data_IF_548683612132
#
_entry.id   IF_548683612132
#
_cell.length_a   1.000
_cell.length_b   1.000
_cell.length_c   1.000
_cell.angle_alpha   90.00
_cell.angle_beta   90.00
_cell.angle_gamma   90.00
#
_symmetry.space_group_name_H-M   'P 1'
#
loop_
_entity.id
_entity.type
_entity.pdbx_description
1 polymer ?
#
# COMPACT_ATOMS: atom_id res chain seq x y z
N UNK A 1 -10.70 28.30 1.49
CA UNK A 1 -11.21 26.95 1.33
C UNK A 1 -10.64 25.80 0.70
N UNK A 2 -10.52 25.05 2.20
CA UNK A 2 -9.71 23.64 1.77
C UNK A 2 -10.02 23.29 0.11
N UNK A 3 -8.74 22.63 -0.20
CA UNK A 3 -8.91 21.98 -1.61
C UNK A 3 -8.42 19.98 -1.80
N UNK A 4 -9.13 19.58 -1.74
CA UNK A 4 -8.93 18.29 -1.49
C UNK A 4 -9.35 17.83 -3.41
N UNK A 5 -8.26 16.29 -3.27
CA UNK A 5 -8.29 15.99 -4.64
C UNK A 5 -8.20 14.52 -4.82
N UNK A 6 -8.86 13.67 -5.58
CA UNK A 6 -8.61 11.89 -5.62
C UNK A 6 -8.59 11.62 -7.07
N UNK A 7 -8.07 10.65 -7.19
CA UNK A 7 -7.89 9.53 -8.24
C UNK A 7 -8.81 8.55 -8.86
N UNK A 8 -9.34 8.55 -9.75
CA UNK A 8 -10.05 7.70 -9.92
C UNK A 8 -9.67 7.24 -11.22
N UNK A 9 -10.19 5.53 -11.71
CA UNK A 9 -9.83 5.32 -13.11
C UNK A 9 -11.36 5.62 -14.09
N UNK A 10 -11.14 5.49 -15.49
CA UNK A 10 -12.00 5.47 -16.39
C UNK A 10 -12.77 4.27 -16.26
N UNK A 11 -13.87 3.83 -16.32
CA UNK A 11 -15.23 3.42 -16.18
C UNK A 11 -14.95 1.97 -14.87
N UNK A 12 -14.22 2.68 -14.09
CA UNK A 12 -13.68 1.63 -13.00
C UNK A 12 -15.01 1.05 -12.15
N UNK A 13 -15.91 1.74 -12.07
CA UNK A 13 -17.15 1.06 -11.27
C UNK A 13 -17.90 -0.27 -12.60
N UNK A 14 -17.37 0.07 -13.63
CA UNK A 14 -17.88 -1.46 -14.60
C UNK A 14 -16.96 -2.69 -13.94
N UNK A 15 -15.62 -2.49 -13.88
CA UNK A 15 -14.87 -3.63 -14.07
C UNK A 15 -14.19 -3.55 -12.33
N UNK A 16 -14.66 -2.96 -11.65
CA UNK A 16 -14.52 -3.11 -10.00
C UNK A 16 -15.07 -3.98 -9.36
N UNK A 17 -14.54 -5.33 -8.77
CA UNK A 17 -15.04 -6.22 -7.58
C UNK A 17 -14.81 -6.30 -6.83
N UNK A 18 -15.54 -6.40 -6.23
CA UNK A 18 -15.17 -6.45 -4.50
C UNK A 18 -14.05 -7.49 -4.08
N UNK A 19 -13.43 -7.49 -3.40
CA UNK A 19 -11.99 -8.55 -2.76
C UNK A 19 -12.01 -8.52 -1.04
N UNK A 20 -11.47 -9.53 -0.72
CA UNK A 20 -11.13 -8.75 0.95
C UNK A 20 -10.06 -7.94 0.83
N UNK A 21 -9.31 -7.58 0.17
CA UNK A 21 -8.37 -6.64 0.47
C UNK A 21 -9.27 -5.62 -0.01
N UNK A 22 -9.74 -5.35 -0.84
CA UNK A 22 -10.89 -3.75 -1.27
C UNK A 22 -12.18 -4.53 -1.21
N UNK A 23 -12.95 -3.90 0.07
CA UNK A 23 -14.05 -4.73 -0.17
C UNK A 23 -15.30 -3.76 0.04
N UNK A 24 -15.03 -2.42 -0.60
CA UNK A 24 -15.60 -1.23 -1.24
C UNK A 24 -14.91 -0.74 -2.68
N UNK A 25 -15.63 0.37 -3.12
CA UNK A 25 -15.32 1.38 -3.65
C UNK A 25 -15.17 2.80 -2.73
N UNK A 26 -14.16 3.67 -2.87
CA UNK A 26 -13.54 4.45 -2.21
C UNK A 26 -14.54 5.91 -2.67
N UNK A 27 -14.96 5.85 -3.78
CA UNK A 27 -15.67 6.98 -4.13
C UNK A 27 -17.06 7.55 -3.53
N UNK A 28 -17.59 6.73 -2.41
CA UNK A 28 -18.68 7.12 -1.68
C UNK A 28 -18.16 7.75 0.30
N UNK A 29 -16.91 7.16 0.18
CA UNK A 29 -16.74 7.61 1.28
C UNK A 29 -15.55 8.89 1.00
N UNK A 30 -15.08 8.97 0.04
CA UNK A 30 -14.74 10.52 -0.39
C UNK A 30 -15.24 11.70 -0.26
N UNK A 31 -16.67 11.09 -1.03
CA UNK A 31 -17.78 12.11 -1.15
C UNK A 31 -18.33 13.05 0.13
N UNK A 32 -18.63 11.47 1.24
CA UNK A 32 -18.74 11.71 2.45
C UNK A 32 -18.15 12.73 3.40
N UNK A 33 -17.14 12.24 3.47
CA UNK A 33 -15.79 12.77 3.50
C UNK A 33 -15.73 14.85 3.43
N UNK A 34 -15.57 14.75 1.94
CA UNK A 34 -15.48 16.00 1.58
C UNK A 34 -16.84 17.00 1.61
N UNK A 35 -18.29 16.55 1.95
CA UNK A 35 -19.21 17.05 2.41
C UNK A 35 -19.32 17.73 3.39
N UNK A 36 -18.74 16.60 4.40
CA UNK A 36 -18.28 16.68 5.76
C UNK A 36 -17.10 18.12 6.11
N UNK A 37 -16.11 18.45 5.41
CA UNK A 37 -15.29 19.28 5.30
C UNK A 37 -15.55 20.60 4.55
N UNK A 38 -16.56 20.21 3.62
CA UNK A 38 -17.34 21.86 2.97
C UNK A 38 -15.82 22.21 2.06
N UNK A 39 -14.94 20.77 1.82
CA UNK A 39 -14.46 21.61 0.53
C UNK A 39 -14.08 21.06 -0.71
N UNK A 40 -13.91 22.45 -1.10
CA UNK A 40 -13.72 22.20 -2.69
C UNK A 40 -12.25 20.97 -3.33
N UNK A 41 -13.27 19.92 -3.65
CA UNK A 41 -13.11 18.57 -4.16
C UNK A 41 -12.66 18.89 -6.23
N UNK A 42 -11.57 18.47 -6.34
CA UNK A 42 -10.91 17.80 -7.53
C UNK A 42 -11.16 16.55 -7.90
N UNK A 43 -11.99 16.01 -8.71
CA UNK A 43 -11.64 14.53 -8.95
C UNK A 43 -10.88 14.75 -10.72
N UNK A 44 -9.90 13.83 -10.24
CA UNK A 44 -8.97 13.71 -11.45
C UNK A 44 -9.14 11.97 -11.92
N UNK A 45 -9.42 12.07 -12.97
CA UNK A 45 -10.04 10.53 -13.52
C UNK A 45 -9.01 10.00 -14.51
N UNK A 46 -8.45 9.26 -14.85
CA UNK A 46 -7.09 8.72 -15.43
C UNK A 46 -7.48 7.39 -16.46
N UNK A 47 -7.32 7.40 -17.61
CA UNK A 47 -7.71 6.48 -19.17
C UNK A 47 -6.24 5.24 -18.68
N UNK A 48 -6.32 4.18 -19.13
CA UNK A 48 -5.59 3.13 -19.02
C UNK A 48 -4.34 3.78 -20.25
N UNK A 49 -4.80 4.29 -21.48
CA UNK A 49 -3.46 4.47 -22.28
C UNK A 49 -2.56 5.61 -21.38
N UNK A 50 -3.25 7.06 -21.01
CA UNK A 50 -2.24 7.86 -20.24
C UNK A 50 -1.25 6.81 -19.38
N UNK A 51 -2.00 6.35 -18.60
CA UNK A 51 -1.07 5.51 -17.98
C UNK A 51 0.29 4.69 -18.29
N UNK A 52 -0.42 3.62 -19.43
CA UNK A 52 0.83 3.42 -20.46
C UNK A 52 1.57 4.17 -21.09
N UNK A 53 1.45 5.63 -21.53
CA UNK A 53 2.48 6.11 -22.14
C UNK A 53 3.36 7.54 -20.87
N UNK A 54 2.62 7.05 -19.67
CA UNK A 54 3.49 7.62 -18.36
C UNK A 54 4.66 7.04 -17.91
N UNK A 55 4.52 5.75 -18.52
CA UNK A 55 5.30 4.76 -17.59
C UNK A 55 7.03 4.71 -17.85
N UNK A 56 7.49 5.32 -18.94
CA UNK A 56 9.15 5.60 -18.51
C UNK A 56 9.02 7.24 -18.13
N UNK A 57 8.24 8.23 -18.22
CA UNK A 57 8.00 9.66 -17.25
C UNK A 57 8.31 9.01 -15.78
N UNK A 58 7.28 8.17 -15.18
CA UNK A 58 7.57 7.57 -14.05
C UNK A 58 8.73 7.00 -13.33
N UNK A 59 9.61 6.42 -14.28
CA UNK A 59 10.65 5.69 -14.18
C UNK A 59 11.86 6.68 -13.86
N UNK A 60 11.94 7.79 -14.84
CA UNK A 60 13.04 8.80 -15.13
C UNK A 60 12.36 9.94 -13.53
N UNK A 61 11.25 9.93 -13.06
CA UNK A 61 11.05 10.53 -11.62
C UNK A 61 11.52 9.94 -10.81
N UNK A 62 11.39 9.03 -10.30
CA UNK A 62 12.16 8.55 -9.79
C UNK A 62 13.54 7.40 -9.33
N UNK A 63 14.07 7.85 -10.76
CA UNK A 63 15.28 7.29 -11.38
C UNK A 63 15.75 5.46 -10.81
N UNK A 64 14.60 5.14 -10.69
CA UNK A 64 14.13 3.55 -10.34
C UNK A 64 13.21 2.80 -10.62
N UNK A 65 13.34 1.41 -11.63
CA UNK A 65 11.48 0.82 -11.83
C UNK A 65 10.96 0.85 -10.75
N UNK A 66 9.81 0.94 -10.07
CA UNK A 66 8.67 0.86 -9.30
C UNK A 66 7.47 -0.02 -9.65
N UNK A 67 6.92 0.47 -8.81
CA UNK A 67 5.40 -0.28 -9.11
C UNK A 67 4.57 0.89 -10.08
N UNK A 68 4.65 -0.25 -11.62
CA UNK A 68 4.16 0.38 -13.07
C UNK A 68 3.08 1.28 -12.86
N UNK A 69 2.07 0.89 -12.44
CA UNK A 69 0.66 0.85 -12.20
C UNK A 69 0.51 1.96 -11.42
N UNK A 70 1.06 2.28 -10.28
CA UNK A 70 1.07 2.90 -9.06
C UNK A 70 1.63 4.40 -9.29
N UNK A 71 3.18 4.18 -9.65
CA UNK A 71 3.87 5.32 -10.22
C UNK A 71 3.56 5.75 -11.01
N UNK A 72 2.82 5.89 -12.23
CA UNK A 72 2.46 6.36 -13.69
C UNK A 72 1.40 7.08 -12.60
N UNK A 73 0.13 6.22 -12.07
CA UNK A 73 -0.79 6.60 -11.41
C UNK A 73 -0.54 8.15 -11.08
N UNK A 74 0.19 8.11 -10.01
CA UNK A 74 0.60 8.80 -8.80
C UNK A 74 1.83 10.19 -9.57
N UNK A 75 2.15 9.70 -10.40
CA UNK A 75 3.08 11.48 -11.62
C UNK A 75 1.97 11.94 -12.11
N UNK A 76 1.00 11.43 -12.73
CA UNK A 76 -0.34 12.21 -13.08
C UNK A 76 -1.11 12.75 -12.42
N UNK A 77 -1.56 11.98 -11.56
CA UNK A 77 -2.09 12.75 -9.96
C UNK A 77 -1.27 13.98 -9.74
N UNK A 78 -0.20 13.59 -9.48
CA UNK A 78 0.83 15.19 -8.72
C UNK A 78 0.98 16.03 -9.77
N UNK A 79 0.81 16.03 -11.53
CA UNK A 79 0.63 16.88 -11.98
C UNK A 79 -0.74 17.70 -12.16
N UNK A 80 -1.49 16.73 -12.24
CA UNK A 80 -3.21 17.68 -11.53
C UNK A 80 -3.04 18.37 -10.64
N UNK A 81 -2.11 18.04 -9.55
CA UNK A 81 -2.74 18.63 -7.93
C UNK A 81 -1.35 19.97 -7.98
N UNK A 82 -0.13 19.89 -8.75
CA UNK A 82 0.80 21.23 -9.29
C UNK A 82 -0.17 22.23 -9.41
N UNK A 83 -0.48 22.63 -10.48
CA UNK A 83 -0.97 23.77 -10.53
C UNK A 83 -2.42 24.54 -9.37
N UNK A 84 -2.63 23.69 -8.38
CA UNK A 84 -3.63 23.85 -7.37
C UNK A 84 -2.87 24.45 -5.99
N UNK A 85 -1.63 23.69 -5.54
CA UNK A 85 -0.81 23.22 -4.69
C UNK A 85 0.49 23.24 -4.76
N UNK A 86 1.48 23.89 -3.85
CA UNK A 86 2.86 23.63 -3.53
C UNK A 86 3.06 22.06 -3.06
N UNK A 87 2.08 22.20 -1.61
CA UNK A 87 2.58 20.88 -0.75
C UNK A 87 1.04 20.15 -0.86
N UNK A 88 1.02 19.44 -0.48
CA UNK A 88 -0.18 18.56 -0.45
C UNK A 88 0.21 17.55 0.79
N UNK A 89 -0.83 16.63 1.44
CA UNK A 89 -1.02 16.52 2.75
C UNK A 89 -1.45 14.76 1.67
N UNK A 90 -0.64 13.80 1.95
CA UNK A 90 -1.37 12.45 1.29
C UNK A 90 -2.33 12.09 2.21
N UNK A 91 -3.46 10.94 2.11
CA UNK A 91 -3.83 9.43 3.42
C UNK A 91 -2.91 8.40 3.31
N UNK A 92 -1.65 8.62 2.60
CA UNK A 92 -0.71 7.11 2.37
C UNK A 92 0.12 6.84 4.60
N UNK A 93 -0.14 5.83 4.13
CA UNK A 93 0.29 4.86 5.69
C UNK A 93 -1.18 5.23 6.52
N UNK A 94 -1.97 5.13 6.37
CA UNK A 94 -3.51 5.41 7.00
C UNK A 94 -4.07 3.52 7.52
N UNK A 95 -3.62 3.26 6.70
CA UNK A 95 -3.85 1.75 6.89
C UNK A 95 -3.14 1.07 7.74
N UNK A 96 -1.61 1.38 7.65
CA UNK A 96 -0.80 1.34 8.73
C UNK A 96 -1.04 1.19 10.04
N UNK A 97 -1.19 3.40 10.41
CA UNK A 97 -1.73 3.31 11.50
C UNK A 97 -3.09 2.91 12.03
N UNK A 98 -4.40 2.96 11.38
CA UNK A 98 -5.23 2.53 11.36
C UNK A 98 -5.93 1.25 11.35
N UNK A 99 -4.70 0.49 10.73
CA UNK A 99 -5.25 -0.77 10.56
C UNK A 99 -6.30 -1.49 9.53
N UNK A 100 -6.15 -0.81 8.20
CA UNK A 100 -6.80 -0.73 7.04
C UNK A 100 -6.81 -2.59 6.48
N UNK A 101 -5.84 -3.05 6.60
CA UNK A 101 -5.00 -4.28 5.66
C UNK A 101 -6.14 -5.10 6.21
N UNK A 102 -6.36 -6.17 5.41
CA UNK A 102 -6.78 -7.53 5.91
C UNK A 102 -6.25 -8.38 6.88
N UNK A 103 -5.05 -8.18 7.52
CA UNK A 103 -4.29 -8.73 8.29
C UNK A 103 -4.42 -8.13 9.81
N UNK A 104 -4.82 -7.17 9.68
CA UNK A 104 -5.79 -6.52 10.73
C UNK A 104 -6.88 -7.44 11.63
N UNK A 105 -7.84 -7.66 10.20
CA UNK A 105 -8.99 -7.93 10.48
C UNK A 105 -9.79 -9.47 10.12
N UNK A 106 -8.91 -10.32 9.43
CA UNK A 106 -8.88 -11.41 8.80
C UNK A 106 -7.89 -12.30 9.86
N UNK A 107 -8.49 -13.57 10.83
CA UNK A 107 -7.57 -14.00 11.64
C UNK A 107 -6.95 -14.81 10.82
N UNK A 108 -7.87 -15.44 9.68
CA UNK A 108 -6.88 -16.53 8.70
C UNK A 108 -5.69 -15.89 8.08
N UNK A 109 -5.25 -14.52 8.09
CA UNK A 109 -3.97 -14.18 7.72
C UNK A 109 -3.25 -13.62 8.82
N UNK A 110 -4.28 -12.98 9.71
CA UNK A 110 -3.26 -12.68 10.88
C UNK A 110 -2.61 -13.55 12.13
N UNK A 111 -2.66 -14.52 12.01
CA UNK A 111 -2.58 -15.73 12.98
C UNK A 111 -1.29 -16.48 12.07
N UNK A 112 -1.05 -16.06 11.15
CA UNK A 112 0.11 -17.15 10.04
C UNK A 112 1.27 -16.34 10.41
N UNK A 113 2.03 -17.70 10.73
CA UNK A 113 3.72 -17.22 10.81
C UNK A 113 4.53 -15.87 9.93
N UNK A 114 5.46 -15.37 10.16
CA UNK A 114 5.96 -14.46 8.84
C UNK A 114 5.22 -12.95 9.33
N UNK A 115 6.02 -12.30 8.14
CA UNK A 115 5.50 -10.97 7.45
C UNK A 115 3.90 -11.39 6.89
N UNK A 116 3.05 -10.53 7.00
CA UNK A 116 1.52 -11.10 6.72
C UNK A 116 1.56 -10.28 5.21
N UNK A 117 2.80 -9.71 4.85
CA UNK A 117 2.67 -9.17 3.31
C UNK A 117 3.78 -10.03 2.80
N UNK A 118 4.47 -10.96 3.08
CA UNK A 118 5.07 -11.82 2.58
C UNK A 118 4.82 -13.38 2.62
N UNK A 119 3.57 -13.50 2.43
CA UNK A 119 3.39 -14.98 2.70
C UNK A 119 3.74 -15.61 1.32
N UNK A 120 3.61 -15.11 0.25
CA UNK A 120 3.95 -15.45 -1.39
C UNK A 120 5.37 -15.71 -1.72
N UNK A 121 6.86 -15.16 -0.61
CA UNK A 121 7.84 -15.33 -1.01
C UNK A 121 8.27 -16.42 -1.87
N UNK A 122 8.28 -17.72 -1.77
CA UNK A 122 8.67 -18.77 -2.74
C UNK A 122 8.33 -18.68 -3.83
N UNK A 123 6.89 -17.93 -3.86
CA UNK A 123 6.14 -18.30 -5.24
C UNK A 123 6.82 -16.68 -6.09
N UNK A 124 6.66 -15.73 -5.35
CA UNK A 124 7.75 -14.68 -6.02
C UNK A 124 8.66 -15.14 -6.78
N UNK A 125 10.00 -15.66 -5.75
CA UNK A 125 11.00 -16.22 -6.13
C UNK A 125 10.97 -17.27 -7.39
N UNK A 126 10.52 -18.07 -7.71
CA UNK A 126 9.69 -18.51 -8.98
C UNK A 126 9.62 -17.93 -10.22
N UNK A 127 9.66 -16.55 -9.99
CA UNK A 127 9.98 -16.08 -10.99
C UNK A 127 11.15 -15.21 -11.88
N UNK A 128 12.10 -15.68 -10.56
CA UNK A 128 13.65 -14.43 -11.10
C UNK A 128 14.46 -16.02 -11.59
N UNK A 129 14.95 -15.58 -12.60
CA UNK A 129 16.02 -16.13 -13.70
C UNK A 129 16.92 -17.30 -12.53
N UNK A 130 16.78 -18.28 -13.39
CA UNK A 130 17.98 -19.40 -12.32
C UNK A 130 19.40 -18.58 -12.45
N UNK A 131 20.10 -18.66 -11.51
CA UNK A 131 21.78 -17.95 -10.89
C UNK A 131 21.16 -17.12 -11.19
N UNK A 132 20.90 -16.21 -11.00
CA UNK A 132 20.28 -14.01 -10.61
C UNK A 132 20.55 -14.41 -8.93
N UNK A 133 20.11 -15.31 -8.41
CA UNK A 133 20.13 -15.06 -6.87
C UNK A 133 21.27 -15.55 -6.41
N UNK A 134 21.84 -16.77 -7.05
CA UNK A 134 23.38 -17.43 -6.38
C UNK A 134 23.08 -18.42 -5.34
N UNK A 135 23.83 -18.00 -4.36
CA UNK A 135 23.03 -18.52 -3.38
C UNK A 135 22.09 -18.23 -2.23
N UNK A 136 21.36 -17.33 -2.43
CA UNK A 136 20.18 -16.76 -1.73
C UNK A 136 19.05 -17.35 -1.64
N UNK A 137 18.49 -18.21 -0.66
CA UNK A 137 17.48 -18.50 -0.33
C UNK A 137 16.41 -17.14 0.10
N UNK A 138 16.05 -16.69 -0.92
CA UNK A 138 14.56 -15.25 -0.54
C UNK A 138 13.67 -15.87 0.46
N UNK A 139 13.31 -16.89 1.03
CA UNK A 139 12.42 -17.78 2.24
C UNK A 139 12.97 -17.46 3.25
N UNK A 140 14.17 -18.32 3.40
CA UNK A 140 15.36 -17.89 4.16
C UNK A 140 15.97 -16.92 4.73
N UNK A 141 15.98 -15.36 3.82
CA UNK A 141 15.81 -14.41 4.20
C UNK A 141 15.19 -13.72 4.73
N UNK A 142 13.91 -13.72 3.88
CA UNK A 142 12.34 -13.11 4.95
C UNK A 142 12.36 -13.53 6.00
N UNK A 143 12.64 -14.94 6.44
CA UNK A 143 12.32 -15.39 7.73
C UNK A 143 13.91 -14.66 8.62
N UNK A 144 14.77 -14.90 8.41
CA UNK A 144 15.46 -14.49 9.14
C UNK A 144 15.11 -13.06 9.40
N UNK A 145 14.80 -11.74 8.76
CA UNK A 145 14.40 -10.47 9.11
C UNK A 145 13.10 -10.32 10.00
N UNK A 146 12.43 -11.83 9.42
CA UNK A 146 11.16 -11.55 10.38
C UNK A 146 11.32 -12.05 12.17
N UNK A 147 12.53 -13.14 12.04
CA UNK A 147 13.06 -13.00 13.68
C UNK A 147 13.67 -12.05 14.05
N UNK A 148 14.98 -11.60 13.14
CA UNK A 148 15.85 -10.17 13.78
C UNK A 148 14.28 -9.18 14.14
N UNK A 149 13.37 -9.14 13.60
CA UNK A 149 12.90 -7.51 13.79
C UNK A 149 12.04 -8.42 14.82
N UNK A 150 11.35 -9.45 15.40
CA UNK A 150 10.58 -9.76 16.34
C UNK A 150 11.39 -9.80 17.95
N UNK A 151 12.85 -9.82 17.86
CA UNK A 151 13.94 -9.65 18.36
C UNK A 151 14.26 -8.44 18.94
N UNK A 152 14.20 -7.49 18.01
CA UNK A 152 14.42 -6.20 18.73
C UNK A 152 13.52 -5.21 18.86
N UNK A 153 12.47 -5.92 18.41
CA UNK A 153 11.19 -4.83 18.95
C UNK A 153 10.56 -5.53 20.17
N UNK A 154 10.82 -4.68 21.27
CA UNK A 154 10.11 -4.30 22.25
C UNK A 154 8.24 -4.16 22.50
N UNK A 155 7.60 -5.50 22.56
CA UNK A 155 6.38 -5.33 22.35
C UNK A 155 5.39 -5.69 23.81
N UNK A 156 4.48 -4.38 23.82
CA UNK A 156 4.14 -4.87 25.53
C UNK A 156 3.20 -5.65 25.32
N UNK A 157 3.22 -6.64 26.32
CA UNK A 157 2.31 -7.76 26.31
C UNK A 157 0.61 -7.40 25.98
N UNK A 158 -0.36 -7.74 25.40
CA UNK A 158 -1.53 -7.44 25.28
C UNK A 158 -2.37 -8.36 26.36
N UNK A 159 -3.31 -7.67 26.23
CA UNK A 159 -4.27 -8.53 27.44
C UNK A 159 -4.72 -10.26 27.14
N UNK A 160 -4.75 -10.48 25.51
CA UNK A 160 -4.84 -11.95 25.49
C UNK A 160 -3.63 -12.15 24.13
N UNK A 161 -3.83 -13.33 23.60
CA UNK A 161 -2.76 -13.53 22.37
C UNK A 161 -3.08 -12.95 21.20
N UNK A 162 -4.50 -12.31 21.46
CA UNK A 162 -4.95 -11.77 20.11
C UNK A 162 -4.56 -10.15 19.42
N UNK A 163 -4.74 -9.68 20.96
CA UNK A 163 -4.25 -8.11 21.59
C UNK A 163 -2.54 -8.26 21.08
N UNK A 164 -2.00 -9.02 21.57
CA UNK A 164 -0.28 -9.32 21.78
C UNK A 164 -0.01 -9.22 20.09
N UNK A 165 -0.73 -10.25 19.26
CA UNK A 165 -0.51 -10.47 17.77
C UNK A 165 -0.75 -9.37 17.05
N UNK A 166 -1.63 -8.96 17.28
CA UNK A 166 -1.83 -7.31 16.65
C UNK A 166 -1.13 -6.58 16.97
N UNK A 167 -0.32 -6.30 18.29
CA UNK A 167 0.68 -5.37 18.74
C UNK A 167 2.11 -5.45 17.92
N UNK A 168 2.30 -6.88 17.93
CA UNK A 168 3.36 -7.01 16.86
C UNK A 168 3.40 -6.61 15.69
N UNK A 169 2.19 -7.08 14.90
CA UNK A 169 2.06 -6.26 13.50
C UNK A 169 1.84 -5.20 13.31
N UNK A 170 1.43 -4.23 14.66
CA UNK A 170 1.73 -2.94 14.45
C UNK A 170 3.41 -2.61 14.49
N UNK A 171 4.14 -3.21 14.90
CA UNK A 171 5.81 -3.43 14.93
C UNK A 171 6.14 -3.28 13.66
N UNK A 172 5.72 -4.64 13.29
CA UNK A 172 5.98 -5.34 11.88
C UNK A 172 5.96 -3.82 10.69
N UNK A 173 4.96 -3.41 10.67
CA UNK A 173 4.79 -2.83 10.04
C UNK A 173 5.61 -1.27 10.04
N UNK A 174 5.50 -0.60 11.24
CA UNK A 174 5.98 0.34 11.02
C UNK A 174 7.84 -0.08 11.41
N UNK A 175 8.52 -1.25 11.63
CA UNK A 175 9.75 -1.56 11.09
C UNK A 175 10.32 -1.40 9.82
N UNK A 176 9.35 -2.31 9.19
CA UNK A 176 9.37 -2.95 7.51
C UNK A 176 8.66 -2.56 6.83
N UNK A 177 7.31 -2.24 6.79
CA UNK A 177 6.32 -2.14 5.78
C UNK A 177 6.56 -0.48 5.47
N UNK A 178 6.09 0.71 6.29
CA UNK A 178 6.29 1.85 7.03
C UNK A 178 7.85 2.89 6.13
N UNK A 179 8.98 2.24 6.16
CA UNK A 179 10.37 2.72 5.59
C UNK A 179 10.51 2.91 4.28
N UNK A 180 10.03 1.55 3.65
CA UNK A 180 9.90 1.05 2.32
C UNK A 180 9.39 2.25 1.19
#
# INVERSE_FOLDING_TARGET
>A
QLQTFSVGYKDNRRYFHATKFQPGADAPYIRKMNDFLGARHHWVTLDTPELVLALYAAVEARDLPGMADVDSSLLLFCRQIKPHATVALSGECADEIFGGYPWYRDPAVREKYGFPWAQSTAYRAAFIKEGVLGDIDPAAFVDARYQQTLAETSVLPGRDAVETRMRQMVNLNFAWFMPV
#
